data_IF_784638064513
#
_entry.id   IF_784638064513
#
_cell.length_a   1.000
_cell.length_b   1.000
_cell.length_c   1.000
_cell.angle_alpha   90.00
_cell.angle_beta   90.00
_cell.angle_gamma   90.00
#
_symmetry.space_group_name_H-M   'P 1'
#
loop_
_entity.id
_entity.type
_entity.pdbx_description
1 polymer ?
#
# COMPACT_ATOMS: atom_id res chain seq x y z
N UNK A 1 25.18 -0.39 0.07
CA UNK A 1 23.46 0.28 -0.04
C UNK A 1 23.54 0.83 -1.00
N UNK A 2 22.73 1.03 -1.78
CA UNK A 2 21.89 1.31 -3.12
C UNK A 2 21.01 2.26 -2.82
N UNK A 3 21.03 3.63 -3.60
CA UNK A 3 19.65 4.57 -3.38
C UNK A 3 19.58 4.74 -4.97
N UNK A 4 17.84 4.95 -5.33
CA UNK A 4 17.52 5.07 -6.44
C UNK A 4 16.72 6.67 -6.27
N UNK A 5 16.60 7.49 -7.63
CA UNK A 5 15.76 8.84 -7.59
C UNK A 5 14.50 8.06 -8.17
N UNK A 6 13.14 8.28 -6.64
CA UNK A 6 11.98 8.09 -7.20
C UNK A 6 11.16 8.78 -8.13
N UNK A 7 11.92 10.21 -8.55
CA UNK A 7 11.08 11.11 -9.01
C UNK A 7 11.68 12.03 -9.56
N UNK A 8 11.74 12.71 -10.95
CA UNK A 8 12.56 13.68 -11.01
C UNK A 8 12.95 14.54 -9.95
N UNK A 9 14.58 15.39 -10.47
CA UNK A 9 15.41 15.44 -9.54
C UNK A 9 16.11 16.94 -9.87
N UNK A 10 15.62 18.11 -9.74
CA UNK A 10 16.01 18.96 -10.40
C UNK A 10 17.84 19.63 -9.54
N UNK A 11 18.40 20.52 -10.29
CA UNK A 11 19.79 20.97 -9.60
C UNK A 11 18.96 21.86 -8.27
N UNK A 12 19.65 21.62 -7.35
CA UNK A 12 19.28 21.97 -6.24
C UNK A 12 17.82 21.93 -5.46
N UNK A 13 17.17 20.70 -5.85
CA UNK A 13 16.41 19.91 -4.89
C UNK A 13 16.97 19.39 -4.52
N UNK A 14 16.28 19.27 -3.01
CA UNK A 14 17.03 18.23 -1.55
C UNK A 14 16.28 17.35 -1.89
N UNK A 15 17.65 16.27 -1.53
CA UNK A 15 17.10 14.72 -1.83
C UNK A 15 16.52 13.87 -0.54
N UNK A 16 15.78 13.62 -0.65
CA UNK A 16 15.27 13.14 0.48
C UNK A 16 14.81 11.28 0.42
N UNK A 17 15.32 10.58 1.58
CA UNK A 17 14.47 9.47 1.69
C UNK A 17 13.36 8.88 2.75
N UNK A 18 12.39 8.06 2.93
CA UNK A 18 11.73 8.09 3.91
C UNK A 18 12.42 6.97 5.28
N UNK A 19 12.16 7.45 6.22
CA UNK A 19 13.17 6.83 7.68
C UNK A 19 12.31 5.75 7.82
N UNK A 20 10.82 5.80 7.44
CA UNK A 20 9.91 5.29 8.53
C UNK A 20 8.90 4.91 7.38
N UNK A 21 7.72 3.17 7.53
CA UNK A 21 6.63 3.92 7.00
C UNK A 21 5.61 4.75 6.35
N UNK A 22 5.88 5.27 5.01
CA UNK A 22 5.37 6.15 4.43
C UNK A 22 3.71 5.78 4.79
N UNK A 23 3.63 4.49 4.67
CA UNK A 23 1.89 3.87 4.41
C UNK A 23 1.14 3.94 5.70
N UNK A 24 1.87 4.03 6.49
CA UNK A 24 1.43 4.22 8.55
C UNK A 24 0.72 5.17 8.59
N UNK A 25 0.02 5.67 9.42
CA UNK A 25 -1.15 6.43 9.71
C UNK A 25 -0.02 8.15 10.31
N UNK A 26 -1.10 8.78 10.21
CA UNK A 26 -0.44 10.27 10.94
C UNK A 26 -0.07 10.21 11.82
N UNK A 27 -0.63 9.71 13.17
CA UNK A 27 -0.14 9.47 14.83
C UNK A 27 1.12 8.61 14.50
N UNK A 28 1.05 7.68 14.14
CA UNK A 28 2.30 6.31 13.94
C UNK A 28 3.07 6.77 13.07
N UNK A 29 3.51 7.94 12.14
CA UNK A 29 4.56 8.38 11.57
C UNK A 29 5.05 9.41 12.62
N UNK A 30 4.19 10.36 13.33
CA UNK A 30 4.62 11.09 13.89
C UNK A 30 5.52 10.42 15.44
N UNK A 31 4.78 9.49 15.78
CA UNK A 31 5.52 8.51 17.00
C UNK A 31 6.83 8.13 16.43
N UNK A 32 6.95 7.72 15.48
CA UNK A 32 8.18 7.14 14.79
C UNK A 32 9.15 8.16 14.92
N UNK A 33 8.66 9.28 14.41
CA UNK A 33 9.94 10.52 14.30
C UNK A 33 10.26 11.11 15.23
N UNK A 34 9.37 10.65 16.18
CA UNK A 34 9.42 11.72 17.25
C UNK A 34 10.95 11.61 18.54
N UNK A 35 11.52 10.70 18.04
CA UNK A 35 12.84 10.21 18.71
C UNK A 35 13.77 11.06 17.60
N UNK A 36 14.02 11.21 16.39
CA UNK A 36 14.65 12.29 15.29
C UNK A 36 15.05 13.56 15.58
N UNK A 37 14.38 14.21 16.89
CA UNK A 37 14.33 15.88 17.42
C UNK A 37 13.74 17.04 16.36
N UNK A 38 12.74 16.71 15.69
CA UNK A 38 12.13 17.23 14.58
C UNK A 38 10.89 17.30 14.79
N UNK A 39 9.80 17.74 13.78
CA UNK A 39 8.53 17.18 13.52
C UNK A 39 8.48 17.71 11.81
N UNK A 40 7.75 16.67 11.62
CA UNK A 40 7.46 16.22 9.68
C UNK A 40 7.03 17.43 9.16
N UNK A 41 7.11 17.90 8.44
CA UNK A 41 6.39 19.13 7.92
C UNK A 41 5.83 18.67 5.95
N UNK A 42 6.64 17.21 5.40
CA UNK A 42 6.41 17.29 4.33
C UNK A 42 4.49 17.38 3.75
N UNK A 43 4.25 17.66 2.46
CA UNK A 43 3.18 16.84 2.59
C UNK A 43 2.05 16.36 3.00
N UNK A 44 2.38 15.12 3.35
CA UNK A 44 1.53 14.77 3.48
C UNK A 44 0.84 14.40 4.49
N UNK A 45 2.11 14.81 5.74
CA UNK A 45 1.94 15.43 7.10
C UNK A 45 1.09 16.38 7.35
N UNK A 46 1.16 17.27 6.75
CA UNK A 46 0.17 18.58 6.18
C UNK A 46 -1.25 18.47 5.90
N UNK A 47 -1.21 17.58 4.63
CA UNK A 47 -2.62 17.32 4.19
C UNK A 47 -3.68 16.21 5.59
N UNK A 48 -2.69 15.75 5.92
CA UNK A 48 -3.50 14.70 7.60
C UNK A 48 -3.70 15.56 8.61
N UNK A 49 -2.63 16.35 9.04
CA UNK A 49 -3.25 17.79 9.90
C UNK A 49 -4.46 18.47 9.37
N UNK A 50 -4.62 18.77 8.34
CA UNK A 50 -5.82 19.55 8.04
C UNK A 50 -7.18 18.83 7.34
N UNK A 51 -7.31 17.26 7.48
CA UNK A 51 -8.13 17.00 7.20
C UNK A 51 -8.71 16.75 8.82
N UNK A 52 -10.24 16.80 8.72
CA UNK A 52 -10.87 17.45 10.19
C UNK A 52 -11.80 15.84 10.35
N UNK A 53 -11.07 14.48 9.65
CA UNK A 53 -11.49 13.01 10.03
C UNK A 53 -10.08 12.43 10.19
N UNK A 54 -9.13 12.81 10.55
CA UNK A 54 -7.71 11.96 10.21
C UNK A 54 -7.67 11.24 12.18
N UNK A 55 -7.82 12.09 13.09
CA UNK A 55 -8.33 11.74 14.16
C UNK A 55 -8.58 10.24 14.28
N UNK A 56 -10.28 10.34 13.66
CA UNK A 56 -11.33 9.59 13.96
C UNK A 56 -10.99 8.22 12.85
N UNK A 57 -10.35 8.59 12.24
CA UNK A 57 -9.81 6.94 11.38
C UNK A 57 -8.66 6.72 11.93
N UNK A 58 -7.93 7.16 12.98
CA UNK A 58 -6.75 6.47 13.73
C UNK A 58 -7.44 6.08 14.74
N UNK A 59 -8.51 6.35 15.58
CA UNK A 59 -9.04 5.83 16.60
C UNK A 59 -9.71 4.78 15.76
N UNK A 60 -10.55 4.58 15.11
CA UNK A 60 -11.23 3.20 14.11
C UNK A 60 -9.73 2.52 13.63
N UNK A 61 -8.84 2.72 13.61
CA UNK A 61 -7.68 2.01 12.98
C UNK A 61 -6.92 1.14 14.23
N UNK A 62 -6.53 2.35 15.63
CA UNK A 62 -6.39 1.72 16.86
C UNK A 62 -7.11 0.62 17.32
N UNK A 63 -8.69 0.73 17.29
CA UNK A 63 -9.34 -0.55 17.89
C UNK A 63 -9.51 -1.52 16.66
N UNK A 64 -9.15 -1.39 15.80
CA UNK A 64 -8.87 -2.72 14.99
C UNK A 64 -7.70 -3.83 15.45
N UNK A 65 -6.34 -2.83 15.45
CA UNK A 65 -5.16 -3.50 15.92
C UNK A 65 -5.09 -3.88 17.56
N UNK A 66 -6.19 -3.84 18.39
CA UNK A 66 -6.16 -4.35 19.63
C UNK A 66 -6.65 -5.73 19.07
N UNK A 67 -7.08 -6.24 18.16
CA UNK A 67 -8.05 -7.55 17.54
C UNK A 67 -7.18 -8.07 16.63
N UNK A 68 -6.50 -7.25 16.33
CA UNK A 68 -5.85 -7.78 14.95
C UNK A 68 -4.86 -9.01 14.90
N UNK A 69 -4.33 -9.88 14.56
CA UNK A 69 -3.37 -10.79 14.65
C UNK A 69 -2.97 -11.37 13.29
N UNK A 70 -1.62 -11.75 13.09
CA UNK A 70 -1.01 -12.10 11.98
C UNK A 70 -1.86 -12.81 11.00
N UNK A 71 -2.55 -13.74 11.50
CA UNK A 71 -4.00 -14.69 11.08
C UNK A 71 -5.05 -14.03 11.65
N UNK A 72 -6.22 -13.36 10.84
CA UNK A 72 -7.39 -13.15 10.90
C UNK A 72 -8.50 -14.26 11.15
N UNK A 73 -8.92 -14.65 12.25
CA UNK A 73 -10.14 -15.55 12.13
C UNK A 73 -11.14 -14.90 11.51
N UNK A 74 -12.38 -15.48 11.16
CA UNK A 74 -13.31 -15.17 9.98
C UNK A 74 -14.59 -14.25 11.23
N UNK A 75 -14.24 -14.42 12.19
CA UNK A 75 -15.02 -13.23 13.42
C UNK A 75 -14.26 -11.67 13.41
N UNK A 76 -12.98 -11.98 13.10
CA UNK A 76 -11.97 -10.40 12.90
C UNK A 76 -12.87 -10.34 11.55
N UNK A 77 -12.17 -10.93 10.19
CA UNK A 77 -12.23 -10.07 9.27
C UNK A 77 -13.94 -9.38 9.34
N UNK A 78 -14.98 -9.93 9.80
CA UNK A 78 -16.16 -9.78 9.03
C UNK A 78 -16.34 -7.95 10.67
N UNK A 79 -15.36 -8.54 11.17
CA UNK A 79 -15.12 -6.51 12.02
C UNK A 79 -14.50 -5.58 11.22
N UNK A 80 -13.29 -6.04 10.64
CA UNK A 80 -12.53 -5.70 9.87
C UNK A 80 -13.46 -4.73 8.06
N UNK A 81 -14.34 -5.82 7.69
CA UNK A 81 -15.29 -5.07 7.01
C UNK A 81 -15.88 -4.83 7.33
N UNK A 82 -16.79 -4.44 8.72
CA UNK A 82 -17.48 -3.28 9.07
C UNK A 82 -16.47 -1.97 9.43
N UNK A 83 -15.31 -1.94 10.01
CA UNK A 83 -14.87 -1.34 9.44
C UNK A 83 -14.34 -0.38 8.43
N UNK A 84 -14.05 -1.38 7.49
CA UNK A 84 -13.43 -0.91 5.99
C UNK A 84 -14.84 0.17 5.47
N UNK A 85 -15.96 0.00 5.48
CA UNK A 85 -17.34 0.63 5.18
C UNK A 85 -16.79 1.93 5.56
N UNK A 86 -16.80 1.71 7.30
CA UNK A 86 -16.90 3.08 7.77
C UNK A 86 -15.85 4.10 7.72
N UNK A 87 -14.59 3.64 7.38
CA UNK A 87 -13.24 4.62 7.07
C UNK A 87 -13.70 4.69 5.74
N UNK A 88 -14.16 4.03 4.63
CA UNK A 88 -13.98 4.30 3.53
C UNK A 88 -15.38 5.69 3.33
N UNK A 89 -16.47 5.76 3.86
CA UNK A 89 -17.26 7.19 4.32
C UNK A 89 -16.70 8.27 4.88
N UNK A 90 -15.62 8.03 5.57
CA UNK A 90 -14.86 8.90 6.23
C UNK A 90 -14.00 9.81 5.29
N UNK A 91 -14.00 9.09 4.15
CA UNK A 91 -12.98 9.93 3.28
C UNK A 91 -13.99 10.57 2.27
N UNK A 92 -13.55 12.16 2.10
CA UNK A 92 -14.03 12.99 1.79
C UNK A 92 -13.53 13.15 -0.14
N UNK A 93 -14.16 13.56 -0.90
CA UNK A 93 -13.40 13.98 -2.58
C UNK A 93 -12.38 14.74 -2.02
N UNK A 94 -11.41 14.57 -2.61
CA UNK A 94 -10.18 15.23 -2.84
C UNK A 94 -8.93 14.84 -1.45
N UNK A 95 -9.44 14.20 -0.93
CA UNK A 95 -8.46 13.20 -0.02
C UNK A 95 -7.34 12.23 -0.78
N UNK A 96 -6.34 13.17 -1.49
CA UNK A 96 -5.27 12.28 -2.20
C UNK A 96 -4.56 11.25 -1.70
N UNK A 97 -4.50 11.15 -0.08
CA UNK A 97 -4.01 9.81 0.25
C UNK A 97 -4.83 9.63 1.75
N UNK A 98 -5.60 8.24 1.20
CA UNK A 98 -6.36 7.27 1.63
C UNK A 98 -5.61 6.29 2.55
N UNK A 99 -4.03 6.17 2.75
CA UNK A 99 -3.62 5.38 3.84
C UNK A 99 -3.62 4.41 4.76
N UNK A 100 -4.64 5.34 5.74
CA UNK A 100 -5.68 4.10 6.34
C UNK A 100 -6.60 2.85 5.40
N UNK A 101 -7.10 3.51 4.33
CA UNK A 101 -7.75 2.61 3.72
C UNK A 101 -7.28 1.70 3.08
N UNK A 102 -5.90 1.94 2.72
CA UNK A 102 -4.86 1.04 1.73
C UNK A 102 -4.38 -0.52 2.89
N UNK A 103 -3.96 0.55 3.64
CA UNK A 103 -3.40 -0.85 4.85
C UNK A 103 -4.29 -1.51 5.35
N UNK A 104 -5.74 -1.29 5.73
CA UNK A 104 -6.77 -2.04 6.04
C UNK A 104 -6.96 -2.84 4.92
N UNK A 105 -7.25 -2.35 3.47
CA UNK A 105 -7.22 -3.42 2.48
C UNK A 105 -6.62 -3.97 2.22
N UNK A 106 -5.61 -3.96 2.32
CA UNK A 106 -4.32 -4.79 2.40
C UNK A 106 -4.26 -6.01 3.23
N UNK A 107 -4.81 -6.01 4.49
CA UNK A 107 -4.76 -7.00 5.48
C UNK A 107 -5.67 -7.65 5.58
N UNK A 108 -7.05 -7.03 4.88
CA UNK A 108 -7.92 -8.11 4.83
C UNK A 108 -7.61 -8.46 3.20
N UNK A 109 -7.45 -8.57 2.60
CA UNK A 109 -6.66 -8.98 0.93
C UNK A 109 -6.22 -10.20 1.47
N UNK A 110 -5.17 -10.78 2.49
CA UNK A 110 -4.35 -10.76 2.87
C UNK A 110 -5.19 -12.10 3.84
N UNK A 111 -6.04 -11.56 4.44
CA UNK A 111 -6.51 -13.01 5.39
C UNK A 111 -7.97 -13.34 4.38
N UNK A 112 -8.14 -12.48 3.58
CA UNK A 112 -9.17 -13.55 2.24
C UNK A 112 -8.35 -14.93 1.51
N UNK A 113 -7.27 -14.20 1.18
CA UNK A 113 -6.09 -15.19 0.90
C UNK A 113 -6.08 -16.74 1.30
N UNK A 114 -5.97 -16.66 2.72
CA UNK A 114 -5.78 -17.36 3.88
C UNK A 114 -6.95 -18.45 4.13
N UNK A 115 -8.10 -17.77 3.82
CA UNK A 115 -9.48 -18.01 3.66
C UNK A 115 -10.01 -18.72 2.50
N UNK A 116 -9.04 -18.43 1.46
CA UNK A 116 -9.22 -19.43 -0.16
C UNK A 116 -10.56 -18.04 -0.67
N UNK A 117 -10.47 -17.08 0.03
CA UNK A 117 -11.70 -16.34 -1.03
C UNK A 117 -11.27 -15.60 -1.88
N UNK A 118 -9.96 -15.98 -3.14
CA UNK A 118 -9.12 -15.03 -4.09
C UNK A 118 -9.90 -14.05 -4.64
N UNK A 119 -11.26 -14.74 -4.88
CA UNK A 119 -11.96 -13.05 -5.79
C UNK A 119 -11.79 -11.77 -4.98
N UNK A 120 -12.40 -12.16 -3.76
CA UNK A 120 -12.45 -10.56 -2.78
C UNK A 120 -10.81 -9.61 -2.83
N UNK A 121 -10.25 -10.82 -2.07
CA UNK A 121 -8.80 -10.33 -2.17
C UNK A 121 -8.13 -9.51 -3.09
N UNK A 122 -8.48 -10.20 -4.44
CA UNK A 122 -7.68 -9.19 -5.88
C UNK A 122 -8.85 -7.66 -5.81
N UNK A 123 -9.86 -7.76 -5.97
CA UNK A 123 -10.77 -6.81 -5.80
C UNK A 123 -9.93 -5.77 -4.57
N UNK A 124 -9.49 -6.23 -3.14
CA UNK A 124 -9.07 -5.25 -2.19
C UNK A 124 -7.35 -4.95 -2.58
N UNK A 125 -6.86 -5.86 -3.63
CA UNK A 125 -5.36 -5.74 -3.66
C UNK A 125 -5.64 -4.36 -4.61
N UNK A 126 -6.20 -4.84 -5.76
CA UNK A 126 -6.79 -3.69 -7.48
C UNK A 126 -7.18 -2.02 -6.57
N UNK A 127 -8.22 -2.10 -5.08
CA UNK A 127 -7.94 -0.70 -5.00
C UNK A 127 -7.08 -0.40 -4.45
N UNK A 128 -5.97 -1.07 -3.40
CA UNK A 128 -4.83 -0.39 -2.77
C UNK A 128 -4.21 0.35 -3.87
N UNK A 129 -3.92 -0.55 -4.89
CA UNK A 129 -3.27 0.02 -6.36
C UNK A 129 -3.49 1.28 -6.58
N UNK A 130 -4.71 1.27 -7.22
CA UNK A 130 -5.70 2.35 -7.67
C UNK A 130 -5.46 4.04 -5.85
N UNK A 131 -5.50 3.34 -4.83
CA UNK A 131 -4.89 4.54 -3.83
C UNK A 131 -3.50 4.61 -4.10
N UNK A 132 -2.50 3.81 -4.22
CA UNK A 132 -1.23 4.37 -4.06
C UNK A 132 -0.33 4.47 -5.55
N UNK A 133 -1.08 4.60 -6.21
CA UNK A 133 -0.66 4.65 -8.10
C UNK A 133 -0.42 6.18 -7.89
N UNK A 134 -0.57 7.24 -7.56
CA UNK A 134 0.52 8.51 -6.91
C UNK A 134 -0.19 8.94 -5.76
N UNK A 135 1.31 9.34 -4.56
CA UNK A 135 2.81 9.43 -5.04
C UNK A 135 3.20 8.00 -4.66
N UNK A 136 2.57 7.35 -3.57
CA UNK A 136 3.28 6.17 -3.62
C UNK A 136 3.75 4.52 -4.59
N UNK A 137 3.42 5.37 -5.69
CA UNK A 137 3.91 4.24 -7.09
C UNK A 137 5.20 3.29 -6.58
N UNK A 138 6.15 3.77 -5.99
CA UNK A 138 7.38 3.51 -5.84
C UNK A 138 7.80 2.52 -4.93
N UNK A 139 6.77 2.89 -3.64
CA UNK A 139 7.19 1.87 -2.51
C UNK A 139 6.96 0.16 -2.87
N UNK A 140 8.45 -0.32 -2.14
CA UNK A 140 8.58 -1.58 -2.52
C UNK A 140 7.00 -2.78 -2.49
N UNK A 141 6.09 -2.19 -1.79
CA UNK A 141 5.05 -3.31 -1.03
C UNK A 141 4.38 -3.18 -2.94
N UNK A 142 4.10 -2.33 -3.81
CA UNK A 142 3.42 -2.09 -5.17
C UNK A 142 4.09 -3.35 -5.91
N UNK A 143 5.24 -3.58 -5.73
CA UNK A 143 5.38 -4.69 -6.73
C UNK A 143 5.19 -6.14 -6.04
N UNK A 144 4.94 -6.57 -4.64
CA UNK A 144 4.46 -6.97 -4.49
C UNK A 144 3.31 -7.86 -4.42
N UNK A 145 2.13 -6.62 -5.01
CA UNK A 145 1.01 -6.40 -4.79
C UNK A 145 0.50 -7.14 -5.99
N UNK A 146 1.37 -6.07 -7.20
CA UNK A 146 1.45 -6.60 -8.59
C UNK A 146 1.71 -7.75 -8.98
N UNK A 147 2.90 -8.29 -8.55
CA UNK A 147 3.00 -9.74 -8.74
C UNK A 147 2.06 -10.53 -8.11
N UNK A 148 1.49 -10.41 -7.21
CA UNK A 148 0.55 -11.17 -6.47
C UNK A 148 -0.42 -11.32 -7.34
N UNK A 149 -1.50 -10.49 -7.80
CA UNK A 149 -2.63 -9.69 -8.75
C UNK A 149 -2.11 -10.46 -10.50
N UNK A 150 -0.81 -10.17 -11.09
CA UNK A 150 -0.56 -10.96 -12.45
C UNK A 150 -0.71 -12.37 -12.25
N UNK A 151 -0.52 -12.92 -11.32
CA UNK A 151 -0.41 -14.74 -10.87
C UNK A 151 -2.08 -14.94 -10.66
N UNK A 152 -2.53 -13.98 -10.77
CA UNK A 152 -4.07 -14.38 -10.61
C UNK A 152 -4.74 -14.21 -11.86
N UNK A 153 -4.93 -12.50 -12.18
CA UNK A 153 -4.71 -12.70 -14.07
C UNK A 153 -4.47 -13.84 -14.93
N UNK A 154 -3.25 -14.59 -14.82
CA UNK A 154 -2.62 -15.56 -15.65
C UNK A 154 -3.42 -16.49 -15.21
N UNK A 155 -3.47 -17.28 -14.19
CA UNK A 155 -4.62 -18.55 -13.64
C UNK A 155 -5.74 -18.41 -13.86
N UNK A 156 -6.49 -16.84 -14.18
CA UNK A 156 -7.63 -16.44 -15.11
C UNK A 156 -7.77 -16.43 -16.03
N UNK A 157 -6.95 -16.44 -16.66
CA UNK A 157 -6.99 -16.16 -18.34
C UNK A 157 -6.83 -14.96 -18.78
N UNK A 158 -6.51 -14.06 -17.78
CA UNK A 158 -6.62 -12.65 -18.56
C UNK A 158 -4.89 -12.28 -18.84
N UNK A 159 -4.66 -12.68 -19.35
CA UNK A 159 -3.38 -12.53 -19.83
C UNK A 159 -3.16 -10.76 -20.19
N UNK A 160 -3.63 -9.94 -20.54
CA UNK A 160 -3.65 -8.54 -20.62
C UNK A 160 -3.53 -7.90 -19.56
N UNK A 161 -4.74 -8.12 -18.34
CA UNK A 161 -4.06 -7.17 -17.09
C UNK A 161 -2.88 -8.33 -16.12
N UNK A 162 -2.94 -9.48 -16.44
CA UNK A 162 -1.32 -10.06 -16.05
C UNK A 162 -0.20 -9.31 -16.71
N UNK A 163 -0.02 -8.84 -17.77
CA UNK A 163 1.53 -8.40 -18.06
C UNK A 163 1.24 -7.03 -17.77
N UNK A 164 0.13 -6.01 -17.74
CA UNK A 164 0.12 -4.67 -16.97
C UNK A 164 0.19 -4.79 -15.32
N UNK A 165 0.65 -5.48 -15.12
CA UNK A 165 0.25 -5.66 -13.68
C UNK A 165 2.17 -5.95 -13.41
N UNK A 166 2.52 -7.15 -13.87
CA UNK A 166 4.02 -6.95 -14.41
C UNK A 166 4.66 -5.86 -14.71
N UNK A 167 4.00 -5.31 -16.07
CA UNK A 167 4.89 -3.66 -15.87
C UNK A 167 5.20 -2.66 -15.14
N UNK A 168 3.77 -2.27 -13.67
CA UNK A 168 3.80 -1.45 -13.22
C UNK A 168 4.43 -1.95 -11.86
N UNK A 169 4.70 -3.50 -11.60
CA UNK A 169 5.65 -4.08 -10.49
C UNK A 169 7.13 -3.45 -10.61
N UNK A 170 7.53 -3.68 -12.23
CA UNK A 170 8.70 -3.21 -13.02
C UNK A 170 9.02 -1.96 -12.93
N UNK A 171 8.10 -0.64 -12.88
CA UNK A 171 7.72 0.61 -12.68
C UNK A 171 8.37 0.84 -11.34
N UNK A 172 7.77 0.09 -10.10
CA UNK A 172 7.95 0.44 -8.66
C UNK A 172 9.66 0.53 -8.64
N UNK A 173 10.68 0.38 -9.36
CA UNK A 173 12.11 0.29 -9.42
C UNK A 173 12.55 -0.46 -8.00
N UNK A 174 11.55 -2.01 -7.99
CA UNK A 174 12.20 -2.48 -6.83
C UNK A 174 13.02 -3.52 -7.43
N UNK A 175 12.98 -4.06 -8.14
CA UNK A 175 14.02 -4.31 -9.55
C UNK A 175 14.47 -3.54 -10.71
N UNK A 176 16.28 -3.66 -10.68
CA UNK A 176 16.72 -2.74 -11.45
C UNK A 176 16.27 -3.12 -13.05
N UNK A 177 16.31 -4.22 -13.12
CA UNK A 177 16.28 -4.85 -14.36
C UNK A 177 15.43 -5.88 -14.59
N UNK A 178 15.11 -6.41 -15.91
CA UNK A 178 14.67 -7.80 -15.65
C UNK A 178 15.19 -8.98 -15.30
N UNK A 179 16.51 -9.08 -15.27
CA UNK A 179 17.54 -10.17 -14.35
C UNK A 179 16.72 -10.07 -13.21
N UNK A 180 17.00 -8.94 -12.79
CA UNK A 180 16.52 -9.16 -11.18
C UNK A 180 15.86 -9.51 -11.06
N UNK A 181 14.30 -8.93 -11.91
CA UNK A 181 13.25 -9.15 -11.67
C UNK A 181 12.86 -10.82 -11.83
N UNK A 182 13.11 -11.85 -12.72
CA UNK A 182 13.30 -12.64 -13.28
C UNK A 182 14.12 -13.11 -11.85
N UNK A 183 14.98 -13.15 -10.96
CA UNK A 183 15.36 -13.56 -10.06
C UNK A 183 15.01 -13.86 -8.54
N UNK A 184 13.67 -12.40 -8.24
CA UNK A 184 12.61 -12.07 -7.54
C UNK A 184 11.67 -13.04 -7.64
N UNK A 185 11.21 -12.77 -9.12
CA UNK A 185 9.78 -13.42 -8.79
C UNK A 185 10.10 -14.45 -10.25
N UNK A 186 10.57 -15.73 -10.20
CA UNK A 186 10.70 -16.72 -10.80
C UNK A 186 9.87 -16.91 -11.88
N UNK A 187 8.34 -17.22 -10.69
CA UNK A 187 6.91 -17.82 -11.18
C UNK A 187 6.65 -16.54 -12.37
N UNK A 188 6.48 -15.91 -12.45
CA UNK A 188 5.77 -15.00 -13.79
C UNK A 188 7.18 -14.61 -14.76
N UNK A 189 8.34 -14.96 -14.49
CA UNK A 189 9.30 -14.42 -15.07
C UNK A 189 9.37 -14.78 -16.83
N UNK A 190 8.35 -15.28 -17.53
CA UNK A 190 7.96 -16.55 -18.54
C UNK A 190 7.20 -15.08 -19.22
N UNK A 191 6.20 -14.30 -18.46
CA UNK A 191 5.72 -13.22 -19.01
C UNK A 191 6.55 -11.88 -19.24
N UNK A 192 7.97 -12.10 -19.12
CA UNK A 192 9.22 -10.72 -20.00
C UNK A 192 9.92 -10.81 -20.63
#
# INVERSE_FOLDING_TARGET
MIVFATDDIKKGDEICISYINPLSNYLERKKELSGWGFICQCELCEMDVKDPMYSERNEMWEEFKKFSTEFLPKEIIAKGEALLRKIRKSYIDGNKYKVVLAELLWILSSAYIQTGNTTTSVQYLEEVIKIMDNPLKYHYKIAEICVSLAIYYESTGDLQKSVQMIEKAMESKFCNDKSQFKLYFPEISHLL
#
